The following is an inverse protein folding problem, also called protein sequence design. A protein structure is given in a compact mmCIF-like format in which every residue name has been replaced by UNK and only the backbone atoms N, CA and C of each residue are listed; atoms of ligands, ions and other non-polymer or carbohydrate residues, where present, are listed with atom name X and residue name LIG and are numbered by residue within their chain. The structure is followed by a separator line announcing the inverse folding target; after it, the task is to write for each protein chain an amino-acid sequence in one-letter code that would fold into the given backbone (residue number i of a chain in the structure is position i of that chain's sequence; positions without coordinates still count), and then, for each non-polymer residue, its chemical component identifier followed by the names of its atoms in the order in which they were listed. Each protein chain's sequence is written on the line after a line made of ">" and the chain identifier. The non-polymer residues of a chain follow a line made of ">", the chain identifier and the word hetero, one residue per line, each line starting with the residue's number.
data_IF_851515667981
#
_entry.id   IF_851515667981
#
_cell.length_a   1.000
_cell.length_b   1.000
_cell.length_c   1.000
_cell.angle_alpha   90.00
_cell.angle_beta   90.00
_cell.angle_gamma   90.00
#
_symmetry.space_group_name_H-M   'P 1'
#
loop_
_entity.id
_entity.type
_entity.pdbx_description
1 polymer ?
#
# COMPACT_ATOMS: atom_id res chain seq x y z
N UNK A 1 3.55 -3.48 6.69
CA UNK A 1 2.42 -2.40 7.57
C UNK A 1 0.94 -3.70 7.62
N UNK A 2 0.88 -4.49 8.71
CA UNK A 2 -0.56 -4.97 8.65
C UNK A 2 -1.60 -4.71 8.46
N UNK A 3 -2.48 -4.95 7.82
CA UNK A 3 -3.84 -4.19 7.55
C UNK A 3 -5.09 -4.76 7.09
N UNK A 4 -6.14 -5.05 7.02
CA UNK A 4 -7.50 -5.45 6.68
C UNK A 4 -8.00 -4.52 5.67
N UNK A 5 -8.05 -3.22 5.61
CA UNK A 5 -8.45 -2.51 4.49
C UNK A 5 -7.19 -1.35 4.11
N UNK A 6 -7.09 -1.31 2.59
CA UNK A 6 -6.78 0.05 2.11
C UNK A 6 -7.79 0.95 1.69
N UNK A 7 -7.48 2.13 1.55
CA UNK A 7 -8.63 3.17 0.94
C UNK A 7 -7.49 4.13 0.02
N UNK A 8 -8.00 4.02 -1.41
CA UNK A 8 -7.30 4.26 -2.61
C UNK A 8 -8.32 5.29 -3.40
N UNK A 9 -8.20 6.73 -3.58
CA UNK A 9 -9.31 7.62 -4.11
C UNK A 9 -10.64 7.22 -3.98
N UNK A 10 -11.01 7.13 -3.03
CA UNK A 10 -12.46 6.91 -2.14
C UNK A 10 -12.98 5.26 -2.44
N UNK A 11 -12.30 4.72 -2.93
CA UNK A 11 -11.93 2.72 -2.97
C UNK A 11 -11.70 2.56 -1.96
N UNK A 12 -12.36 1.73 -1.48
CA UNK A 12 -12.18 0.52 0.29
C UNK A 12 -11.90 -1.04 -1.00
N UNK A 13 -10.41 -1.32 -0.69
CA UNK A 13 -10.55 -2.55 -1.31
C UNK A 13 -9.41 -3.32 0.31
N UNK A 14 -9.81 -4.72 0.33
CA UNK A 14 -9.98 -5.85 1.44
C UNK A 14 -8.28 -6.50 0.66
N UNK A 15 -7.20 -6.16 2.44
CA UNK A 15 -6.43 -6.76 1.99
C UNK A 15 -6.08 -7.94 2.73
N UNK A 16 -5.28 -9.16 2.63
CA UNK A 16 -5.18 -10.26 3.28
C UNK A 16 -4.02 -10.45 4.33
N UNK A 17 -3.32 -9.63 4.09
CA UNK A 17 -2.26 -9.66 5.25
C UNK A 17 -1.63 -8.16 5.77
N UNK A 18 -1.51 -7.24 4.62
CA UNK A 18 -1.43 -6.07 4.55
C UNK A 18 -0.09 -5.51 3.72
N UNK A 19 0.72 -4.21 3.92
CA UNK A 19 1.62 -3.84 2.62
C UNK A 19 2.75 -3.66 2.78
N UNK A 20 3.87 -3.46 1.95
CA UNK A 20 4.91 -3.63 2.52
C UNK A 20 5.17 -2.06 2.54
N UNK A 21 6.71 -2.22 3.76
CA UNK A 21 7.04 -0.62 4.20
C UNK A 21 8.28 -0.53 4.22
N UNK A 22 9.29 0.59 4.55
CA UNK A 22 10.29 0.71 4.52
C UNK A 22 10.41 1.58 5.69
N UNK A 23 10.90 1.22 7.38
CA UNK A 23 11.31 1.48 8.73
C UNK A 23 12.20 2.33 8.27
N UNK A 24 12.42 3.67 8.61
CA UNK A 24 13.43 4.37 8.42
C UNK A 24 13.21 5.48 9.77
N UNK A 25 14.44 6.15 10.38
CA UNK A 25 14.39 6.74 11.52
C UNK A 25 13.91 8.21 11.63
N UNK A 26 13.57 9.07 11.91
CA UNK A 26 13.39 10.66 11.38
C UNK A 26 14.46 10.91 12.19
N UNK A 27 14.83 12.45 12.40
CA UNK A 27 15.85 13.00 12.99
C UNK A 27 16.31 13.01 14.26
N UNK A 28 14.83 12.74 15.19
CA UNK A 28 15.23 12.53 16.66
C UNK A 28 15.24 10.63 17.06
N UNK A 29 15.01 9.76 16.15
CA UNK A 29 15.47 8.65 16.21
C UNK A 29 13.95 7.82 15.84
N UNK A 30 12.40 8.46 16.12
CA UNK A 30 11.51 8.08 15.82
C UNK A 30 11.54 7.23 14.64
N UNK A 31 10.86 5.98 14.37
CA UNK A 31 10.84 5.04 13.64
C UNK A 31 9.57 5.88 12.71
N UNK A 32 9.39 5.92 10.97
CA UNK A 32 8.50 6.54 10.53
C UNK A 32 8.27 5.26 9.47
N UNK A 33 7.14 5.20 8.97
CA UNK A 33 6.72 4.21 7.56
C UNK A 33 6.65 4.85 6.16
N UNK A 34 7.55 4.20 5.51
CA UNK A 34 6.91 4.82 3.98
C UNK A 34 6.62 3.23 3.20
N UNK A 35 5.69 3.68 2.83
CA UNK A 35 4.85 2.14 1.55
C UNK A 35 5.47 2.21 0.54
N UNK A 36 5.96 1.15 0.28
CA UNK A 36 6.78 0.75 -0.78
C UNK A 36 4.80 0.52 -1.98
N UNK A 37 5.86 1.41 -2.96
CA UNK A 37 4.68 1.28 -4.01
C UNK A 37 5.18 0.43 -5.19
N UNK A 38 4.30 0.10 -6.59
CA UNK A 38 4.75 -0.36 -7.60
C UNK A 38 3.88 -0.27 -8.48
N UNK A 39 3.93 -0.51 -9.78
CA UNK A 39 2.98 0.33 -10.80
C UNK A 39 1.94 -0.53 -11.02
N UNK A 40 0.58 0.04 -10.94
CA UNK A 40 -0.62 -0.67 -10.25
C UNK A 40 -1.01 -1.85 -11.20
N UNK A 41 -1.48 -2.37 -11.06
CA UNK A 41 -2.26 -3.70 -12.08
C UNK A 41 -3.44 -3.44 -13.00
N UNK A 42 -4.06 -3.28 -14.18
CA UNK A 42 -5.10 -2.83 -14.67
C UNK A 42 -5.86 -3.18 -13.95
N UNK A 43 -6.60 -4.20 -12.99
CA UNK A 43 -7.60 -4.21 -12.32
C UNK A 43 -7.64 -2.59 -11.11
N UNK A 44 -6.74 -2.83 -10.46
CA UNK A 44 -6.45 -1.53 -9.31
C UNK A 44 -6.55 -0.31 -10.01
N UNK A 45 -5.98 0.30 -11.10
CA UNK A 45 -6.23 1.16 -12.03
C UNK A 45 -7.29 1.37 -12.33
N UNK A 46 -8.25 0.83 -13.14
CA UNK A 46 -9.80 0.53 -13.08
C UNK A 46 -10.53 0.91 -11.92
N UNK A 47 -10.59 0.36 -10.58
CA UNK A 47 -11.06 0.70 -9.80
C UNK A 47 -10.87 1.96 -8.97
N UNK A 48 -9.44 2.27 -9.09
CA UNK A 48 -8.90 3.23 -8.16
C UNK A 48 -8.44 4.78 -9.01
N UNK A 49 -8.55 4.39 -10.10
CA UNK A 49 -7.77 5.73 -10.93
C UNK A 49 -6.26 5.86 -10.71
N UNK A 50 -5.49 5.15 -10.23
CA UNK A 50 -4.35 5.22 -9.87
C UNK A 50 -3.33 4.73 -10.74
N UNK A 51 -2.09 5.12 -11.24
CA UNK A 51 -1.16 4.38 -11.76
C UNK A 51 0.11 3.97 -10.75
N UNK A 52 -0.48 3.96 -9.55
CA UNK A 52 0.62 3.44 -8.36
C UNK A 52 -0.05 2.61 -7.50
N UNK A 53 0.36 1.62 -6.85
CA UNK A 53 -0.43 0.53 -6.14
C UNK A 53 0.24 0.49 -5.05
N UNK A 54 0.14 -0.16 -3.46
CA UNK A 54 0.96 -0.31 -2.80
C UNK A 54 1.44 -1.50 -3.05
N UNK A 55 2.75 -2.60 -2.31
CA UNK A 55 3.17 -3.87 -2.54
C UNK A 55 2.67 -4.48 -1.31
N UNK A 56 1.69 -5.24 -1.89
CA UNK A 56 0.67 -6.40 -1.09
C UNK A 56 1.52 -7.24 -1.18
N UNK A 57 1.38 -8.01 0.25
CA UNK A 57 1.99 -9.19 1.27
C UNK A 57 1.29 -10.18 0.55
N UNK A 58 1.90 -10.93 -0.05
CA UNK A 58 1.12 -12.68 -0.57
C UNK A 58 -0.20 -12.47 -1.19
N UNK A 59 -0.41 -11.25 -1.78
CA UNK A 59 -1.63 -11.45 -2.66
C UNK A 59 -1.34 -10.60 -4.02
N UNK A 60 -2.03 -10.20 -4.90
CA UNK A 60 -1.82 -9.70 -6.32
C UNK A 60 -3.57 -8.82 -6.22
N UNK A 61 -3.82 -7.65 -6.29
CA UNK A 61 -5.27 -6.95 -6.58
C UNK A 61 -5.43 -6.78 -8.42
#
# INVERSE_FOLDING_TARGET
>A
MPATYGLANGVWFKLKQGMRGLVVHDRKGAPVVFLICQPATRYYQVMTRSDWMPALVGEVI
#
